data_IF_840437166446
#
_entry.id   IF_840437166446
#
_cell.length_a   1.000
_cell.length_b   1.000
_cell.length_c   1.000
_cell.angle_alpha   90.00
_cell.angle_beta   90.00
_cell.angle_gamma   90.00
#
_symmetry.space_group_name_H-M   'P 1'
#
loop_
_entity.id
_entity.type
_entity.pdbx_description
1 polymer ?
#
# COMPACT_ATOMS: atom_id res chain seq x y z
N UNK A 1 26.72 66.14 -15.99
CA UNK A 1 26.00 65.99 -14.72
C UNK A 1 26.37 64.11 -15.15
N UNK A 2 27.14 63.65 -14.23
CA UNK A 2 26.88 62.54 -14.36
C UNK A 2 27.25 61.38 -13.34
N UNK A 3 26.14 60.84 -12.69
CA UNK A 3 25.73 60.34 -11.49
C UNK A 3 26.27 58.69 -11.88
N UNK A 4 27.33 58.56 -12.11
CA UNK A 4 27.11 56.81 -12.37
C UNK A 4 26.62 56.06 -10.92
N UNK A 5 25.46 55.82 -11.30
CA UNK A 5 24.26 54.64 -10.17
C UNK A 5 25.20 53.63 -9.59
N UNK A 6 26.07 53.83 -9.09
CA UNK A 6 26.84 52.80 -7.78
C UNK A 6 24.98 52.02 -7.59
N UNK A 7 24.21 52.66 -7.12
CA UNK A 7 23.33 51.97 -7.48
C UNK A 7 22.65 51.03 -7.79
N UNK A 8 22.48 50.90 -9.23
CA UNK A 8 22.21 49.79 -10.20
C UNK A 8 23.14 49.01 -10.34
N UNK A 9 24.30 48.86 -9.72
CA UNK A 9 25.24 48.09 -9.79
C UNK A 9 25.57 47.23 -8.89
N UNK A 10 25.08 48.00 -7.14
CA UNK A 10 25.06 47.40 -5.64
C UNK A 10 23.48 46.68 -6.12
N UNK A 11 22.50 47.52 -6.20
CA UNK A 11 20.78 47.21 -5.85
C UNK A 11 20.48 45.79 -6.00
N UNK A 12 21.25 44.96 -7.37
CA UNK A 12 20.70 43.51 -7.48
C UNK A 12 21.61 43.02 -6.67
N UNK A 13 22.51 42.94 -6.31
CA UNK A 13 23.49 42.21 -5.39
C UNK A 13 22.70 42.61 -4.18
N UNK A 14 22.69 43.56 -3.73
CA UNK A 14 21.60 43.67 -2.26
C UNK A 14 20.78 42.72 -2.18
N UNK A 15 19.96 42.99 -3.44
CA UNK A 15 18.14 42.00 -3.44
C UNK A 15 18.63 40.86 -3.09
N UNK A 16 19.75 40.34 -4.38
CA UNK A 16 19.74 38.63 -4.28
C UNK A 16 20.35 38.12 -2.66
N UNK A 17 21.02 38.96 -1.87
CA UNK A 17 21.76 39.04 -0.84
C UNK A 17 20.56 38.61 0.56
N UNK A 18 19.54 40.33 0.08
CA UNK A 18 18.05 39.58 0.98
C UNK A 18 17.26 38.58 1.02
N UNK A 19 17.10 38.10 -0.38
CA UNK A 19 16.44 36.94 -0.84
C UNK A 19 17.46 35.40 -0.22
N UNK A 20 18.23 35.53 -0.32
CA UNK A 20 19.05 34.69 0.13
C UNK A 20 19.22 34.51 1.62
N UNK A 21 19.20 35.67 2.24
CA UNK A 21 19.06 35.66 4.16
C UNK A 21 17.86 35.42 3.51
N UNK A 22 16.87 35.95 3.65
CA UNK A 22 15.43 35.66 3.71
C UNK A 22 14.77 34.21 3.10
N UNK A 23 15.75 33.38 2.07
CA UNK A 23 15.38 32.25 2.08
C UNK A 23 16.19 31.45 3.09
N UNK A 24 17.55 31.77 3.73
CA UNK A 24 17.86 31.01 4.60
C UNK A 24 16.87 31.13 5.95
N UNK A 25 17.14 32.11 6.59
CA UNK A 25 15.95 32.16 7.71
C UNK A 25 14.28 31.43 7.35
N UNK A 26 14.00 31.14 6.04
CA UNK A 26 12.61 30.38 5.99
C UNK A 26 12.99 29.35 6.44
N UNK A 27 14.21 28.28 5.68
CA UNK A 27 14.70 27.09 5.64
C UNK A 27 15.05 26.33 7.17
N UNK A 28 15.60 27.55 7.84
CA UNK A 28 15.84 27.54 9.49
C UNK A 28 14.59 27.31 10.66
N UNK A 29 13.59 28.51 9.95
CA UNK A 29 12.12 28.34 10.44
C UNK A 29 11.53 26.59 10.71
N UNK A 30 11.41 26.09 8.96
CA UNK A 30 10.87 24.80 8.83
C UNK A 30 11.82 23.76 9.16
N UNK A 31 13.12 23.87 8.94
CA UNK A 31 13.98 22.63 9.58
C UNK A 31 13.73 22.51 11.15
N UNK A 32 13.55 23.60 11.90
CA UNK A 32 13.30 23.27 13.38
C UNK A 32 11.80 22.90 13.49
N UNK A 33 11.01 23.32 13.24
CA UNK A 33 9.78 22.41 12.97
C UNK A 33 9.66 21.56 12.68
N UNK A 34 9.79 20.94 11.51
CA UNK A 34 10.67 19.53 11.29
C UNK A 34 10.95 18.13 12.84
N UNK A 35 12.06 19.00 12.88
CA UNK A 35 13.13 18.64 14.03
C UNK A 35 12.45 18.15 15.33
N UNK A 36 11.27 19.12 15.87
CA UNK A 36 9.95 19.77 16.93
C UNK A 36 9.05 17.97 16.65
N UNK A 37 8.93 18.19 15.38
CA UNK A 37 7.75 16.98 14.80
C UNK A 37 8.12 15.13 15.27
N UNK A 38 9.30 15.25 14.53
CA UNK A 38 10.76 14.11 14.77
C UNK A 38 10.59 14.09 15.92
N UNK A 39 11.09 14.72 17.11
CA UNK A 39 11.06 15.02 18.17
C UNK A 39 9.73 14.08 18.90
N UNK A 40 8.63 14.70 19.00
CA UNK A 40 7.53 14.28 19.35
C UNK A 40 7.30 13.38 18.87
N UNK A 41 6.97 12.60 17.79
CA UNK A 41 6.69 11.22 17.38
C UNK A 41 7.65 10.02 17.97
N UNK A 42 8.66 10.52 18.40
CA UNK A 42 9.70 9.32 19.58
C UNK A 42 8.75 9.08 20.97
N UNK A 43 7.86 10.35 21.18
CA UNK A 43 7.45 10.58 22.59
C UNK A 43 6.03 10.19 22.58
N UNK A 44 5.23 10.14 21.21
CA UNK A 44 3.86 10.26 21.56
C UNK A 44 3.18 9.22 20.55
N UNK A 45 2.36 8.55 19.88
CA UNK A 45 1.60 8.22 18.99
C UNK A 45 1.76 9.38 17.35
N UNK A 46 2.39 8.56 16.69
CA UNK A 46 2.47 9.56 15.52
C UNK A 46 0.84 9.70 15.00
N UNK A 47 -0.31 8.79 15.19
CA UNK A 47 -1.19 8.62 14.77
C UNK A 47 -1.67 7.77 15.73
N UNK A 48 -3.41 7.60 16.23
CA UNK A 48 -3.92 6.71 17.25
C UNK A 48 -3.29 5.05 16.32
N UNK A 49 -2.55 4.72 17.18
CA UNK A 49 -2.45 3.22 17.08
C UNK A 49 -0.86 3.21 16.19
N UNK A 50 -0.07 4.18 16.22
CA UNK A 50 0.77 3.87 15.46
C UNK A 50 2.31 4.92 16.40
N UNK A 51 3.07 3.87 16.25
CA UNK A 51 4.34 4.38 16.98
C UNK A 51 5.53 4.44 16.32
N UNK A 52 6.43 5.42 16.14
CA UNK A 52 7.56 5.45 15.30
C UNK A 52 8.43 5.84 16.40
N UNK A 53 9.69 4.81 16.66
CA UNK A 53 11.17 5.16 16.88
C UNK A 53 12.45 4.57 16.40
N UNK A 54 13.49 5.79 16.27
CA UNK A 54 14.92 5.90 15.68
C UNK A 54 16.08 6.04 16.63
N UNK A 55 17.17 5.35 15.84
CA UNK A 55 18.44 5.27 16.51
C UNK A 55 18.87 7.32 16.72
N UNK A 56 18.74 7.65 15.40
CA UNK A 56 19.16 8.64 15.71
C UNK A 56 18.51 9.34 13.97
N UNK A 57 18.73 11.03 14.22
CA UNK A 57 18.56 11.94 12.92
C UNK A 57 20.03 12.48 12.44
N UNK A 58 19.78 12.87 10.71
CA UNK A 58 20.50 14.09 10.38
C UNK A 58 19.45 14.85 9.64
N UNK A 59 19.74 15.94 9.79
CA UNK A 59 18.56 16.68 8.69
C UNK A 59 19.22 17.85 8.14
N UNK A 60 19.21 18.01 6.76
CA UNK A 60 19.94 18.62 5.53
C UNK A 60 18.79 19.47 4.34
N UNK A 61 19.12 20.00 3.44
CA UNK A 61 18.49 20.14 2.07
C UNK A 61 18.67 21.74 1.95
N UNK A 62 19.57 22.65 2.99
CA UNK A 62 19.39 23.79 2.64
C UNK A 62 19.22 24.52 1.14
N UNK A 63 19.14 25.49 0.71
CA UNK A 63 17.83 26.29 1.45
C UNK A 63 16.65 26.02 0.77
N UNK A 64 16.28 24.69 0.10
CA UNK A 64 15.20 24.57 -0.67
C UNK A 64 14.68 23.81 -0.71
N UNK A 65 15.14 22.36 0.27
CA UNK A 65 14.76 21.18 0.41
C UNK A 65 15.04 20.89 2.33
N UNK A 66 14.26 20.11 2.72
CA UNK A 66 14.27 19.44 3.53
C UNK A 66 14.81 17.97 3.15
N UNK A 67 15.91 17.53 3.87
CA UNK A 67 16.05 16.41 3.84
C UNK A 67 16.47 15.64 5.49
N UNK A 68 15.61 14.53 5.76
CA UNK A 68 15.78 13.88 7.23
C UNK A 68 16.26 12.48 7.02
N UNK A 69 17.42 12.10 7.67
CA UNK A 69 18.07 10.39 7.46
C UNK A 69 17.72 10.25 8.94
N UNK A 70 16.88 9.20 8.99
CA UNK A 70 16.73 8.78 10.17
C UNK A 70 17.31 7.13 9.79
N UNK A 71 18.12 6.68 11.34
CA UNK A 71 19.28 5.41 11.48
C UNK A 71 17.80 4.67 12.25
N UNK A 72 18.00 3.13 12.05
CA UNK A 72 17.46 1.90 12.97
C UNK A 72 15.83 2.49 13.36
N UNK A 73 15.09 2.83 11.96
CA UNK A 73 13.76 3.37 12.03
C UNK A 73 12.88 2.03 12.86
N UNK A 74 12.10 2.14 13.78
CA UNK A 74 10.85 1.21 13.97
C UNK A 74 9.38 1.72 14.08
N UNK A 75 8.72 1.34 13.10
CA UNK A 75 7.48 1.98 12.48
C UNK A 75 6.38 0.51 13.00
N UNK A 76 5.60 0.55 14.47
CA UNK A 76 4.71 -0.23 15.19
C UNK A 76 3.35 0.23 15.36
N UNK A 77 2.43 -0.78 14.36
CA UNK A 77 1.03 -0.49 14.27
C UNK A 77 0.42 -1.39 15.24
N UNK A 78 -0.49 -0.60 15.83
CA UNK A 78 -1.18 -2.17 17.19
C UNK A 78 -2.73 -2.45 15.99
N UNK A 79 -2.11 -3.86 16.26
CA UNK A 79 -3.68 -4.88 15.32
C UNK A 79 -4.41 -5.42 16.55
N UNK A 80 -4.99 -6.07 16.16
CA UNK A 80 -5.98 -6.91 17.00
C UNK A 80 -5.88 -8.54 17.29
N UNK A 81 -4.78 -8.98 16.17
CA UNK A 81 -3.76 -10.16 16.46
C UNK A 81 -2.40 -9.93 16.94
N UNK A 82 -2.09 -8.27 17.55
CA UNK A 82 -0.89 -8.04 17.76
C UNK A 82 0.09 -7.14 17.29
N UNK A 83 1.03 -6.16 17.42
CA UNK A 83 1.86 -5.64 16.92
C UNK A 83 2.13 -5.57 15.62
N UNK A 84 2.03 -4.85 14.28
CA UNK A 84 2.56 -5.01 13.35
C UNK A 84 3.86 -4.10 13.40
N UNK A 85 5.28 -4.78 13.13
CA UNK A 85 6.32 -3.75 13.46
C UNK A 85 7.21 -3.99 12.08
N UNK A 86 7.13 -2.96 11.47
CA UNK A 86 8.48 -2.85 10.55
C UNK A 86 9.41 -2.33 11.16
N UNK A 87 10.83 -2.72 10.66
CA UNK A 87 12.39 -2.04 10.74
C UNK A 87 12.80 -1.78 9.58
N UNK A 88 13.57 -0.94 9.67
CA UNK A 88 14.37 -0.23 9.03
C UNK A 88 16.12 0.20 8.74
N UNK A 89 17.14 -0.22 8.37
CA UNK A 89 18.56 0.65 8.77
C UNK A 89 18.52 2.21 8.49
N UNK A 90 18.28 2.28 7.59
CA UNK A 90 17.92 3.50 7.00
C UNK A 90 16.46 4.28 6.43
N UNK A 91 16.41 5.60 6.69
CA UNK A 91 15.12 6.03 6.16
C UNK A 91 15.32 7.09 5.90
N UNK A 92 15.26 7.92 4.72
CA UNK A 92 15.16 8.68 4.10
C UNK A 92 13.81 9.81 3.60
N UNK A 93 13.62 10.71 4.51
CA UNK A 93 12.35 11.68 4.10
C UNK A 93 13.00 13.06 3.09
N UNK A 94 12.77 13.17 2.19
CA UNK A 94 12.41 13.97 1.71
C UNK A 94 11.78 15.28 1.25
N UNK A 95 11.29 16.92 1.57
CA UNK A 95 10.27 17.37 1.21
C UNK A 95 11.19 18.61 0.86
N UNK A 96 10.13 19.79 -0.23
CA UNK A 96 10.53 20.87 -0.60
C UNK A 96 10.27 22.05 0.47
N UNK A 97 10.46 22.85 0.59
CA UNK A 97 10.20 24.32 1.95
C UNK A 97 9.25 24.92 1.15
N UNK A 98 8.94 24.69 -0.20
CA UNK A 98 7.90 25.81 -0.82
C UNK A 98 6.88 24.88 -1.55
N UNK A 99 6.01 25.36 -2.55
CA UNK A 99 5.38 24.62 -3.00
C UNK A 99 4.17 23.26 -2.70
N UNK A 100 4.00 22.80 -2.98
CA UNK A 100 3.08 21.42 -2.42
C UNK A 100 3.55 21.04 -1.33
N UNK A 101 2.73 20.80 -0.19
CA UNK A 101 2.76 19.73 0.43
C UNK A 101 2.92 18.48 0.20
N UNK A 102 4.30 17.80 -0.39
CA UNK A 102 4.67 16.34 -0.69
C UNK A 102 6.36 15.77 0.10
N UNK A 103 6.03 15.07 -0.01
CA UNK A 103 7.48 14.42 0.82
C UNK A 103 7.40 13.18 0.25
N UNK A 104 8.73 12.56 -0.23
CA UNK A 104 9.21 11.14 -0.96
C UNK A 104 9.97 10.55 0.66
N UNK A 105 9.94 9.65 0.42
CA UNK A 105 10.34 8.45 1.49
C UNK A 105 11.39 7.52 0.78
N UNK A 106 12.69 7.28 1.25
CA UNK A 106 13.57 6.59 0.81
C UNK A 106 14.06 5.69 1.87
N UNK A 107 13.95 4.14 1.26
CA UNK A 107 14.81 3.09 2.58
C UNK A 107 15.84 2.01 2.31
N UNK A 108 16.36 2.14 2.71
CA UNK A 108 17.86 1.43 2.37
C UNK A 108 17.75 0.09 2.91
N UNK A 109 19.24 -0.50 3.35
CA UNK A 109 19.84 -1.81 3.79
C UNK A 109 18.29 -2.88 4.40
N UNK A 110 18.98 -3.27 5.13
CA UNK A 110 18.45 -4.67 5.48
C UNK A 110 16.84 -4.15 6.05
N UNK A 111 16.04 -4.92 6.10
CA UNK A 111 14.62 -4.98 6.54
C UNK A 111 13.71 -5.23 6.87
N UNK A 112 12.87 -5.45 8.10
CA UNK A 112 11.97 -6.70 8.98
C UNK A 112 10.50 -6.24 8.90
N UNK A 113 10.25 -6.98 8.58
CA UNK A 113 8.51 -6.92 9.20
C UNK A 113 8.46 -8.11 9.79
N UNK A 114 7.80 -7.88 11.13
CA UNK A 114 7.10 -8.96 11.96
C UNK A 114 5.79 -8.83 12.53
N UNK A 115 4.99 -9.23 12.47
CA UNK A 115 3.44 -9.69 12.76
C UNK A 115 3.08 -10.68 13.15
N UNK A 116 1.79 -10.82 14.13
CA UNK A 116 1.15 -11.56 14.45
C UNK A 116 2.34 -11.97 15.78
N UNK A 117 1.72 -13.38 16.31
CA UNK A 117 2.44 -13.81 17.20
C UNK A 117 4.16 -14.88 16.16
N UNK A 118 4.72 -13.84 16.07
CA UNK A 118 6.47 -14.45 16.12
C UNK A 118 6.09 -14.37 14.53
N UNK A 119 5.66 -14.08 13.42
CA UNK A 119 5.75 -14.45 12.29
C UNK A 119 6.94 -13.12 11.98
N UNK A 120 7.79 -12.99 10.87
CA UNK A 120 9.00 -12.19 10.64
C UNK A 120 9.64 -12.58 9.14
N UNK A 121 9.65 -11.46 8.80
CA UNK A 121 10.09 -11.46 7.10
C UNK A 121 10.85 -10.53 7.01
N UNK A 122 12.41 -10.88 6.63
CA UNK A 122 13.19 -10.22 6.91
C UNK A 122 13.49 -10.16 5.19
N UNK A 123 13.41 -8.91 4.49
CA UNK A 123 14.23 -8.45 3.17
C UNK A 123 14.63 -7.52 3.08
N UNK A 124 15.24 -7.53 1.54
CA UNK A 124 15.86 -6.46 1.15
C UNK A 124 15.39 -6.17 -0.31
N UNK A 125 15.53 -4.80 -1.02
CA UNK A 125 14.86 -4.04 -1.81
C UNK A 125 16.38 -3.53 -2.92
N UNK A 126 16.48 -3.77 -4.17
CA UNK A 126 16.75 -2.82 -4.76
C UNK A 126 17.09 -1.11 -4.58
N UNK A 127 15.53 -0.92 -4.90
CA UNK A 127 15.02 0.26 -3.99
C UNK A 127 14.02 0.31 -3.44
N UNK A 128 13.70 1.49 -2.20
CA UNK A 128 12.21 1.52 -1.69
C UNK A 128 12.30 2.77 -2.14
N UNK A 129 10.87 3.28 -2.49
CA UNK A 129 10.32 4.80 -2.56
C UNK A 129 8.92 4.35 -2.39
N UNK A 130 8.66 5.86 -1.46
CA UNK A 130 7.34 6.11 -1.25
C UNK A 130 7.16 7.35 -1.27
N UNK A 131 5.64 7.78 -1.77
CA UNK A 131 5.59 9.04 -1.82
C UNK A 131 4.30 9.75 -1.37
N UNK A 132 4.10 10.78 -0.33
CA UNK A 132 2.87 11.35 0.21
C UNK A 132 2.77 12.43 -0.13
N UNK A 133 1.43 12.79 -0.46
CA UNK A 133 1.11 14.64 -0.59
C UNK A 133 -0.16 14.48 -0.30
N UNK A 134 -0.10 15.60 1.05
CA UNK A 134 -1.15 16.31 1.78
C UNK A 134 -1.86 17.38 1.21
N UNK A 135 -2.59 17.68 1.58
CA UNK A 135 -3.72 19.15 1.31
C UNK A 135 -4.46 19.38 2.31
N UNK A 136 -4.41 20.64 2.59
CA UNK A 136 -5.59 20.84 3.93
C UNK A 136 -5.31 20.18 4.80
N UNK A 137 -4.17 19.31 4.94
CA UNK A 137 -3.62 18.71 6.57
C UNK A 137 -4.51 17.15 6.04
N UNK A 138 -4.74 16.79 5.07
CA UNK A 138 -5.25 15.23 4.60
C UNK A 138 -4.40 14.84 4.09
N UNK A 139 -4.14 13.54 4.01
CA UNK A 139 -3.52 12.97 2.70
C UNK A 139 -4.38 12.60 1.60
N UNK A 140 -3.88 12.83 0.25
CA UNK A 140 -4.75 13.33 -0.69
C UNK A 140 -3.89 11.95 -1.65
N UNK A 141 -2.92 11.26 -1.59
CA UNK A 141 -1.67 11.01 -2.35
C UNK A 141 -1.29 10.23 -1.77
N UNK A 142 -0.87 8.94 -1.59
CA UNK A 142 -0.18 8.17 -1.10
C UNK A 142 0.79 6.59 -2.64
N UNK A 143 2.26 7.10 -2.42
CA UNK A 143 2.23 6.06 -3.50
C UNK A 143 3.17 5.36 -3.17
N UNK A 144 3.70 4.17 -3.23
CA UNK A 144 4.85 2.77 -2.71
C UNK A 144 5.38 2.18 -4.03
N UNK A 145 6.51 1.88 -3.99
CA UNK A 145 7.30 1.50 -5.24
C UNK A 145 8.82 0.96 -4.68
N UNK A 146 8.78 -0.65 -4.58
CA UNK A 146 9.65 -1.69 -4.40
C UNK A 146 10.10 -1.99 -5.79
N UNK A 147 11.52 -2.13 -6.39
CA UNK A 147 12.02 -2.79 -6.95
C UNK A 147 13.09 -3.31 -6.67
N UNK A 148 13.40 -4.89 -6.84
CA UNK A 148 13.97 -5.70 -6.72
C UNK A 148 14.00 -6.44 -5.56
N UNK A 149 13.02 -6.73 -4.57
CA UNK A 149 12.28 -6.93 -3.75
C UNK A 149 12.49 -8.46 -3.57
N UNK A 150 13.43 -9.02 -2.46
CA UNK A 150 14.29 -10.19 -1.81
C UNK A 150 13.49 -10.79 -0.41
N UNK A 151 13.60 -11.84 -0.36
CA UNK A 151 13.25 -12.27 0.84
C UNK A 151 13.83 -13.75 1.04
N UNK A 152 13.40 -14.69 2.07
CA UNK A 152 13.42 -16.30 1.93
C UNK A 152 12.00 -16.68 1.58
N UNK A 153 11.08 -15.99 1.71
CA UNK A 153 9.74 -16.04 1.54
C UNK A 153 9.06 -16.31 -0.14
N UNK A 154 10.11 -15.32 -0.84
CA UNK A 154 9.61 -15.07 -2.11
C UNK A 154 10.41 -13.94 -2.82
N UNK A 155 10.54 -13.68 -3.81
CA UNK A 155 11.35 -12.79 -4.21
C UNK A 155 10.36 -11.50 -5.57
N UNK A 156 10.10 -10.30 -5.45
CA UNK A 156 9.49 -10.02 -7.00
C UNK A 156 10.08 -8.78 -7.60
N UNK A 157 10.38 -8.96 -8.96
CA UNK A 157 10.50 -7.68 -9.59
C UNK A 157 10.43 -6.10 -8.87
N UNK A 158 9.00 -6.15 -9.07
CA UNK A 158 8.29 -4.86 -8.65
C UNK A 158 7.36 -5.16 -7.94
N UNK A 159 7.23 -4.00 -6.50
CA UNK A 159 5.67 -3.94 -6.14
C UNK A 159 5.28 -2.95 -5.89
N UNK A 160 4.26 -2.83 -5.95
CA UNK A 160 3.82 -0.82 -6.48
C UNK A 160 2.08 -1.16 -5.11
N UNK A 161 2.25 -0.28 -4.77
CA UNK A 161 1.28 0.36 -3.96
C UNK A 161 0.30 1.96 -4.36
N UNK A 162 -0.51 1.73 -4.91
CA UNK A 162 -1.55 3.27 -5.25
C UNK A 162 -2.33 3.62 -3.92
N UNK A 163 -2.69 4.84 -3.56
CA UNK A 163 -3.83 5.32 -2.89
C UNK A 163 -4.16 7.40 -3.38
N UNK A 164 -4.99 7.10 -3.97
CA UNK A 164 -5.42 8.41 -4.63
C UNK A 164 -6.78 8.84 -4.23
N UNK A 165 -6.70 9.67 -3.47
CA UNK A 165 -8.16 10.73 -2.87
C UNK A 165 -9.21 11.40 -4.01
N UNK A 166 -10.00 11.27 -4.22
CA UNK A 166 -10.95 12.23 -5.65
C UNK A 166 -11.86 12.71 -4.84
N UNK A 167 -12.82 13.61 -5.60
CA UNK A 167 -13.91 14.42 -4.81
C UNK A 167 -15.17 13.14 -4.46
N UNK A 168 -14.93 12.10 -5.16
CA UNK A 168 -16.29 11.26 -4.73
C UNK A 168 -15.80 9.78 -3.98
N UNK A 169 -14.27 9.43 -4.71
CA UNK A 169 -13.64 8.23 -4.23
C UNK A 169 -12.72 8.37 -3.47
N UNK A 170 -12.16 7.04 -2.98
CA UNK A 170 -10.24 6.89 -2.85
C UNK A 170 -10.16 5.93 -3.53
N UNK A 171 -9.60 6.04 -5.06
CA UNK A 171 -8.86 4.81 -5.75
C UNK A 171 -7.89 4.55 -5.39
N UNK A 172 -7.31 3.17 -5.01
CA UNK A 172 -6.60 2.10 -5.09
C UNK A 172 -6.10 0.96 -5.98
N UNK A 173 -5.04 0.58 -5.95
CA UNK A 173 -4.02 -0.09 -7.23
C UNK A 173 -2.79 -0.59 -6.26
N UNK A 174 -3.33 -1.79 -6.68
CA UNK A 174 -1.56 -2.61 -6.13
C UNK A 174 -1.71 -3.67 -7.23
N UNK A 175 0.18 -3.69 -7.13
CA UNK A 175 0.25 -4.42 -8.45
C UNK A 175 1.93 -5.40 -7.86
N UNK A 176 2.18 -6.55 -8.22
CA UNK A 176 3.51 -7.02 -8.04
C UNK A 176 3.38 -7.92 -9.29
N UNK A 177 4.80 -7.60 -9.74
CA UNK A 177 5.46 -8.51 -11.12
C UNK A 177 6.58 -8.90 -11.25
N UNK A 178 6.66 -10.29 -11.95
CA UNK A 178 7.91 -11.38 -11.56
C UNK A 178 8.21 -11.23 -9.86
N UNK A 179 6.89 -12.26 -9.60
CA UNK A 179 7.00 -13.16 -8.00
C UNK A 179 7.64 -14.49 -7.96
N UNK A 180 8.36 -14.69 -7.56
CA UNK A 180 8.96 -15.69 -7.32
C UNK A 180 8.49 -16.35 -5.54
N UNK A 181 7.62 -17.42 -5.66
CA UNK A 181 7.52 -18.11 -4.60
C UNK A 181 8.65 -19.00 -4.43
N UNK A 182 9.08 -18.86 -2.60
CA UNK A 182 9.51 -20.11 -2.11
C UNK A 182 9.08 -21.69 -2.32
N UNK A 183 9.67 -22.57 -2.27
CA UNK A 183 9.12 -24.02 -2.77
C UNK A 183 8.10 -24.73 -1.31
N UNK A 184 8.71 -24.13 -0.24
CA UNK A 184 7.24 -23.48 0.97
C UNK A 184 5.77 -22.92 0.98
N UNK A 185 5.66 -21.59 -0.02
CA UNK A 185 4.65 -20.88 -0.38
C UNK A 185 4.22 -21.29 -1.61
N UNK A 186 4.93 -22.23 -2.26
CA UNK A 186 4.20 -22.46 -3.80
C UNK A 186 3.29 -23.38 -3.35
N UNK A 187 1.96 -22.92 -3.81
CA UNK A 187 0.49 -23.57 -3.75
C UNK A 187 0.38 -24.48 -4.35
N UNK A 188 -0.46 -24.70 -5.22
CA UNK A 188 -0.66 -25.91 -6.18
C UNK A 188 -0.75 -24.49 -7.49
N UNK A 189 -1.04 -23.42 -7.46
CA UNK A 189 -1.21 -22.43 -8.28
C UNK A 189 0.35 -22.20 -9.25
N UNK A 190 1.45 -23.18 -8.43
CA UNK A 190 3.06 -23.24 -8.80
C UNK A 190 3.80 -21.57 -8.18
N UNK A 191 4.83 -21.41 -8.70
CA UNK A 191 5.48 -20.85 -7.76
C UNK A 191 6.23 -19.33 -8.47
N UNK A 192 5.72 -19.35 -9.80
CA UNK A 192 5.75 -18.31 -10.34
C UNK A 192 4.54 -17.44 -10.89
N UNK A 193 4.43 -15.80 -10.83
CA UNK A 193 3.73 -15.45 -10.91
C UNK A 193 3.88 -14.36 -11.73
N UNK A 194 4.02 -13.76 -13.19
CA UNK A 194 4.51 -12.87 -14.15
C UNK A 194 3.59 -11.23 -13.69
N UNK A 195 2.44 -11.15 -13.68
CA UNK A 195 1.73 -10.17 -13.04
C UNK A 195 0.84 -10.92 -11.78
N UNK A 196 0.65 -9.87 -10.72
CA UNK A 196 -0.66 -9.85 -9.87
C UNK A 196 -1.18 -8.52 -9.80
N UNK A 197 -2.33 -7.86 -10.27
CA UNK A 197 -2.79 -6.51 -10.12
C UNK A 197 -4.07 -6.68 -9.71
N UNK A 198 -4.72 -5.38 -9.28
CA UNK A 198 -5.48 -4.90 -8.49
C UNK A 198 -6.04 -3.47 -8.73
N UNK A 199 -6.84 -3.46 -9.38
CA UNK A 199 -7.80 -1.38 -9.43
C UNK A 199 -9.08 -1.49 -8.86
N UNK A 200 -9.17 -0.44 -8.33
CA UNK A 200 -10.44 -0.37 -7.49
C UNK A 200 -11.00 1.02 -6.85
N UNK A 201 -11.91 1.00 -6.17
CA UNK A 201 -12.59 2.40 -5.70
C UNK A 201 -13.20 1.83 -4.58
N UNK A 202 -12.72 2.91 -3.54
CA UNK A 202 -13.73 2.74 -2.03
C UNK A 202 -14.83 4.38 -2.18
N UNK A 203 -15.90 3.34 -2.66
CA UNK A 203 -17.06 4.57 -2.11
C UNK A 203 -16.96 5.60 -0.81
N UNK A 204 -18.05 6.38 -0.53
CA UNK A 204 -17.89 6.99 0.78
C UNK A 204 -17.01 7.15 1.76
N UNK A 205 -15.81 8.23 0.80
CA UNK A 205 -14.51 8.43 1.19
C UNK A 205 -14.29 9.13 2.14
N UNK A 206 -15.74 10.10 2.37
CA UNK A 206 -15.48 10.97 3.55
C UNK A 206 -15.77 9.89 4.68
N UNK A 207 -15.73 8.74 5.26
CA UNK A 207 -15.54 8.42 6.19
C UNK A 207 -13.90 8.10 6.85
N UNK A 208 -12.99 8.38 5.34
CA UNK A 208 -11.45 8.09 5.80
C UNK A 208 -10.85 9.49 6.24
N UNK A 209 -11.97 10.43 6.17
CA UNK A 209 -11.24 11.77 6.13
C UNK A 209 -10.50 12.13 7.77
N UNK A 210 -10.84 11.41 8.91
CA UNK A 210 -10.43 11.37 9.90
C UNK A 210 -9.05 10.46 10.01
N UNK A 211 -8.88 9.52 9.01
CA UNK A 211 -7.74 8.43 9.16
C UNK A 211 -6.88 9.35 8.44
N UNK A 212 -6.98 9.96 7.13
CA UNK A 212 -6.30 10.32 6.07
C UNK A 212 -5.66 11.66 6.82
N UNK A 213 -6.13 12.36 8.27
CA UNK A 213 -5.90 13.33 8.82
C UNK A 213 -4.91 12.95 10.00
N UNK A 214 -5.13 11.94 9.90
CA UNK A 214 -3.91 11.11 11.60
C UNK A 214 -4.93 11.03 12.97
N UNK A 215 -6.14 11.24 12.61
CA UNK A 215 -6.99 11.53 13.88
C UNK A 215 -8.17 10.33 13.84
N UNK A 216 -7.97 9.37 13.64
CA UNK A 216 -8.80 7.97 13.89
C UNK A 216 -7.77 6.54 13.70
N UNK A 217 -8.25 5.39 14.26
CA UNK A 217 -7.99 4.23 14.24
C UNK A 217 -8.54 3.81 12.65
N UNK A 218 -7.96 3.10 12.08
CA UNK A 218 -8.28 2.32 10.71
C UNK A 218 -9.34 1.50 11.33
N UNK A 219 -9.97 0.64 12.57
CA UNK A 219 -10.76 0.14 12.36
C UNK A 219 -11.96 0.76 12.97
N UNK A 220 -12.00 1.72 13.13
CA UNK A 220 -13.63 2.83 14.03
C UNK A 220 -13.91 3.68 12.72
N UNK A 221 -12.44 3.67 11.71
CA UNK A 221 -13.38 4.28 10.30
C UNK A 221 -13.54 3.03 9.31
N UNK A 222 -13.02 1.51 9.21
CA UNK A 222 -14.06 0.67 8.52
C UNK A 222 -15.10 0.15 9.15
N UNK A 223 -15.31 0.37 10.51
CA UNK A 223 -16.71 0.20 11.23
C UNK A 223 -17.59 1.69 10.72
N UNK A 224 -17.10 2.52 10.81
CA UNK A 224 -18.22 3.79 9.75
C UNK A 224 -18.25 3.77 8.70
N UNK A 225 -17.05 3.51 7.82
CA UNK A 225 -17.56 3.31 6.63
C UNK A 225 -18.33 2.09 6.29
N UNK A 226 -18.55 1.03 6.45
CA UNK A 226 -19.05 0.05 6.78
C UNK A 226 -21.00 0.40 7.06
N UNK A 227 -20.97 0.90 8.14
CA UNK A 227 -22.66 1.60 8.41
C UNK A 227 -22.98 2.36 7.77
N UNK A 228 -22.31 2.90 6.43
CA UNK A 228 -22.24 4.12 5.39
C UNK A 228 -22.85 3.47 3.66
N UNK A 229 -22.69 2.06 4.40
CA UNK A 229 -22.77 0.88 3.23
C UNK A 229 -22.11 1.28 2.11
N UNK A 230 -20.47 1.60 2.90
CA UNK A 230 -19.19 1.57 1.73
C UNK A 230 -18.73 0.41 1.34
N UNK A 231 -18.50 0.56 0.02
CA UNK A 231 -18.05 -0.89 -1.03
C UNK A 231 -16.97 -0.81 -2.03
N UNK A 232 -16.07 -1.41 -1.67
CA UNK A 232 -14.55 -1.65 -2.73
C UNK A 232 -15.33 -2.12 -4.07
N UNK A 233 -15.12 -1.81 -4.82
CA UNK A 233 -15.15 -1.67 -6.47
C UNK A 233 -14.50 -2.27 -6.82
N UNK A 234 -14.19 -3.50 -7.36
CA UNK A 234 -13.17 -3.97 -7.56
C UNK A 234 -13.12 -3.96 -9.31
N UNK A 235 -12.45 -2.64 -10.48
CA UNK A 235 -12.82 -2.56 -11.20
C UNK A 235 -11.60 -3.76 -12.15
N UNK A 236 -10.75 -4.13 -11.93
CA UNK A 236 -9.85 -4.66 -12.46
C UNK A 236 -8.82 -5.88 -11.65
N UNK A 237 -9.12 -6.82 -11.99
CA UNK A 237 -8.17 -7.92 -11.11
C UNK A 237 -7.43 -8.76 -12.05
N UNK A 238 -6.31 -9.13 -11.76
CA UNK A 238 -5.09 -9.85 -12.69
C UNK A 238 -4.62 -10.75 -12.16
N UNK A 239 -4.24 -11.78 -12.65
CA UNK A 239 -3.46 -12.54 -12.00
C UNK A 239 -2.80 -13.64 -13.04
N UNK A 240 -1.91 -13.33 -13.21
CA UNK A 240 -1.12 -14.12 -14.57
C UNK A 240 0.18 -14.73 -14.15
N UNK A 241 -0.15 -16.00 -14.21
CA UNK A 241 0.69 -17.31 -13.48
C UNK A 241 1.63 -18.42 -14.48
N UNK A 242 2.53 -18.96 -14.28
CA UNK A 242 3.16 -19.79 -15.01
C UNK A 242 1.83 -21.15 -14.92
N UNK A 243 0.84 -21.46 -14.44
CA UNK A 243 -0.27 -22.51 -14.49
C UNK A 243 -1.78 -21.98 -14.67
N UNK A 244 -2.36 -20.93 -14.75
CA UNK A 244 -3.73 -20.12 -14.20
C UNK A 244 -3.35 -19.22 -14.63
N UNK A 245 -4.50 -18.17 -15.59
CA UNK A 245 -4.56 -16.89 -15.97
C UNK A 245 -6.26 -16.61 -15.45
N UNK A 246 -6.06 -15.62 -14.74
CA UNK A 246 -7.74 -15.24 -13.79
C UNK A 246 -7.05 -13.29 -14.14
N UNK A 247 -8.60 -13.42 -14.83
CA UNK A 247 -9.34 -11.54 -14.50
C UNK A 247 -10.64 -11.62 -14.01
N UNK A 248 -10.54 -10.12 -14.00
CA UNK A 248 -12.12 -10.27 -12.67
C UNK A 248 -12.57 -8.88 -11.96
N UNK A 249 -13.38 -8.62 -11.88
CA UNK A 249 -14.23 -7.29 -11.75
C UNK A 249 -15.30 -7.95 -10.48
N UNK A 250 -15.64 -6.61 -9.34
CA UNK A 250 -17.00 -7.20 -8.24
C UNK A 250 -16.56 -5.96 -7.68
N UNK A 251 -17.55 -6.48 -6.60
CA UNK A 251 -17.72 -5.91 -5.28
C UNK A 251 -17.93 -6.31 -3.99
N UNK A 252 -17.29 -5.40 -3.00
CA UNK A 252 -16.75 -6.29 -1.91
C UNK A 252 -17.27 -5.07 -0.51
N UNK A 253 -18.36 -5.69 0.13
CA UNK A 253 -18.43 -5.14 1.31
C UNK A 253 -17.84 -5.66 2.57
N UNK A 254 -18.16 -4.80 3.67
CA UNK A 254 -18.25 -5.53 5.12
C UNK A 254 -19.71 -6.25 5.62
N UNK A 255 -19.78 -7.47 6.39
CA UNK A 255 -20.94 -7.75 6.95
C UNK A 255 -20.95 -7.47 8.68
N UNK A 256 -21.77 -7.61 9.45
CA UNK A 256 -21.61 -7.35 10.67
C UNK A 256 -20.46 -8.00 11.69
N UNK A 257 -20.11 -8.84 11.30
CA UNK A 257 -18.79 -9.74 11.88
C UNK A 257 -17.53 -9.38 11.43
N UNK A 258 -17.30 -7.78 10.46
CA UNK A 258 -16.29 -7.92 9.85
C UNK A 258 -15.44 -8.23 8.93
N UNK A 259 -16.07 -9.31 8.36
CA UNK A 259 -16.33 -10.26 7.36
C UNK A 259 -16.36 -9.53 5.80
N UNK A 260 -15.11 -9.86 4.87
CA UNK A 260 -15.37 -9.56 3.42
C UNK A 260 -17.14 -10.47 2.62
N UNK A 261 -17.94 -9.80 2.24
CA UNK A 261 -19.26 -9.38 1.92
C UNK A 261 -19.05 -9.48 0.62
N UNK A 262 -20.15 -9.94 -0.42
CA UNK A 262 -19.81 -9.55 -1.82
C UNK A 262 -19.47 -10.74 -2.97
N UNK A 263 -19.19 -9.89 -3.84
CA UNK A 263 -19.07 -10.93 -5.58
C UNK A 263 -17.80 -10.71 -6.17
N UNK A 264 -16.95 -11.10 -6.86
CA UNK A 264 -16.31 -11.05 -7.88
C UNK A 264 -16.36 -12.29 -9.03
N UNK A 265 -17.00 -11.89 -10.07
CA UNK A 265 -17.07 -12.42 -11.70
C UNK A 265 -15.45 -12.29 -12.18
N UNK A 266 -15.04 -13.65 -12.19
CA UNK A 266 -14.26 -14.18 -12.90
C UNK A 266 -13.87 -14.91 -14.19
N UNK A 267 -13.08 -14.53 -14.57
CA UNK A 267 -12.37 -15.43 -16.31
C UNK A 267 -11.22 -16.05 -15.98
N UNK A 268 -11.30 -17.35 -16.32
CA UNK A 268 -9.91 -18.46 -15.50
C UNK A 268 -9.41 -19.38 -16.72
N UNK A 269 -8.39 -19.14 -17.33
CA UNK A 269 -8.04 -19.98 -17.99
C UNK A 269 -6.51 -20.69 -17.59
N UNK A 270 -6.65 -21.62 -18.63
CA UNK A 270 -5.53 -22.72 -18.04
C UNK A 270 -5.77 -23.89 -16.69
N UNK A 271 -7.51 -23.72 -16.33
CA UNK A 271 -7.82 -23.90 -15.32
C UNK A 271 -8.26 -25.78 -15.45
N UNK A 272 -8.47 -26.03 -16.29
CA UNK A 272 -8.40 -27.96 -16.66
C UNK A 272 -7.21 -28.35 -16.60
N UNK A 273 -5.87 -27.59 -17.23
CA UNK A 273 -4.84 -28.60 -16.72
C UNK A 273 -4.44 -28.48 -15.87
N UNK A 274 -4.75 -27.55 -15.12
CA UNK A 274 -4.28 -26.96 -13.46
C UNK A 274 -4.92 -28.62 -12.95
N UNK A 275 -6.43 -28.66 -13.29
CA UNK A 275 -6.87 -29.50 -12.46
C UNK A 275 -6.70 -30.93 -12.25
N UNK A 276 -6.25 -31.41 -13.93
CA UNK A 276 -5.47 -32.28 -14.41
C UNK A 276 -4.53 -32.87 -13.72
N UNK A 277 -3.12 -31.35 -13.20
CA UNK A 277 -1.95 -32.07 -13.00
C UNK A 277 -2.48 -32.04 -11.24
N UNK A 278 -3.25 -31.47 -10.70
CA UNK A 278 -3.55 -31.24 -9.61
C UNK A 278 -4.51 -31.85 -9.09
N UNK A 279 -4.60 -33.28 -9.37
CA UNK A 279 -5.73 -34.61 -8.57
C UNK A 279 -5.77 -34.16 -6.88
N UNK A 280 -6.43 -33.43 -6.82
CA UNK A 280 -6.56 -32.93 -5.32
C UNK A 280 -7.64 -34.46 -5.11
N UNK A 281 -7.58 -35.06 -4.53
CA UNK A 281 -8.41 -36.36 -4.20
C UNK A 281 -9.71 -35.97 -3.24
N UNK A 282 -9.75 -34.75 -2.58
CA UNK A 282 -10.90 -34.06 -1.49
C UNK A 282 -12.01 -34.14 -2.38
N UNK A 283 -13.33 -34.69 -1.83
CA UNK A 283 -14.51 -34.47 -2.56
C UNK A 283 -14.98 -33.10 -1.80
N UNK A 284 -14.58 -32.27 -1.22
CA UNK A 284 -15.02 -30.97 -0.76
C UNK A 284 -14.12 -29.63 -0.67
N UNK A 285 -14.67 -28.86 -0.67
CA UNK A 285 -13.54 -27.37 -0.35
C UNK A 285 -13.47 -26.95 -1.70
N UNK A 286 -12.52 -25.30 -1.68
CA UNK A 286 -12.73 -24.80 -3.06
C UNK A 286 -12.17 -25.27 -4.18
N UNK A 287 -11.20 -26.47 -4.37
CA UNK A 287 -10.47 -27.38 -5.81
C UNK A 287 -11.80 -28.08 -6.18
N UNK A 288 -13.31 -28.42 -5.20
CA UNK A 288 -13.80 -29.47 -5.89
C UNK A 288 -14.97 -28.83 -6.32
N UNK A 289 -15.07 -27.55 -5.94
CA UNK A 289 -16.55 -26.71 -6.42
C UNK A 289 -15.75 -26.38 -7.63
N UNK A 290 -14.52 -25.65 -8.23
CA UNK A 290 -14.22 -25.33 -8.95
C UNK A 290 -13.79 -26.17 -10.32
N UNK A 291 -13.64 -27.54 -10.01
CA UNK A 291 -13.56 -28.48 -10.99
C UNK A 291 -15.15 -29.06 -11.33
N UNK A 292 -16.02 -28.65 -10.03
CA UNK A 292 -17.45 -28.82 -10.63
C UNK A 292 -18.20 -27.57 -11.73
N UNK A 293 -17.72 -26.49 -11.15
CA UNK A 293 -18.01 -25.48 -11.65
C UNK A 293 -17.19 -25.52 -13.57
N UNK A 294 -16.43 -26.13 -13.40
CA UNK A 294 -14.95 -26.38 -14.63
C UNK A 294 -16.29 -27.31 -15.62
N UNK A 295 -16.60 -28.21 -15.04
CA UNK A 295 -17.71 -29.42 -15.83
C UNK A 295 -18.75 -29.29 -16.47
N UNK A 296 -19.51 -27.97 -15.41
CA UNK A 296 -20.65 -26.93 -15.56
C UNK A 296 -20.85 -25.75 -16.42
N UNK A 297 -19.55 -25.47 -16.81
CA UNK A 297 -19.76 -23.98 -17.49
C UNK A 297 -19.24 -23.71 -19.05
N UNK A 298 -18.56 -25.01 -19.23
CA UNK A 298 -18.09 -24.86 -20.24
C UNK A 298 -16.43 -24.28 -20.01
N UNK A 299 -15.56 -24.51 -20.85
CA UNK A 299 -14.78 -23.50 -21.76
C UNK A 299 -15.30 -22.69 -22.61
N UNK A 300 -15.39 -21.31 -23.09
CA UNK A 300 -15.33 -20.49 -23.95
C UNK A 300 -14.35 -21.07 -25.33
N UNK A 301 -14.27 -20.58 -26.50
CA UNK A 301 -13.20 -21.19 -27.44
C UNK A 301 -11.78 -20.44 -27.23
N UNK A 302 -11.80 -19.82 -26.04
CA UNK A 302 -10.90 -19.59 -25.71
C UNK A 302 -9.85 -20.32 -24.39
N UNK A 303 -10.61 -20.94 -24.09
CA UNK A 303 -10.41 -21.47 -23.20
C UNK A 303 -10.23 -21.09 -21.81
N UNK A 304 -11.04 -19.80 -21.74
CA UNK A 304 -11.88 -19.43 -20.46
C UNK A 304 -12.62 -19.59 -20.26
N UNK A 305 -12.92 -19.88 -18.64
CA UNK A 305 -14.19 -20.20 -17.72
C UNK A 305 -14.61 -19.42 -16.71
N UNK A 306 -15.89 -18.83 -16.98
CA UNK A 306 -16.65 -17.96 -15.95
C UNK A 306 -16.61 -18.44 -14.88
N UNK A 307 -16.41 -17.81 -13.66
CA UNK A 307 -16.70 -18.21 -12.08
C UNK A 307 -16.70 -17.04 -11.17
N UNK A 308 -17.92 -17.27 -10.72
CA UNK A 308 -18.29 -16.29 -9.60
C UNK A 308 -17.80 -16.55 -8.12
N UNK A 309 -17.44 -15.90 -7.64
CA UNK A 309 -16.87 -16.04 -6.05
C UNK A 309 -17.35 -15.27 -5.25
N UNK A 310 -18.19 -15.72 -4.44
CA UNK A 310 -19.09 -15.05 -3.69
C UNK A 310 -18.94 -15.10 -2.17
N UNK A 311 -18.76 -14.24 -1.26
CA UNK A 311 -19.09 -14.21 0.22
C UNK A 311 -19.92 -13.38 0.57
N UNK A 312 -20.68 -14.18 1.61
CA UNK A 312 -22.13 -14.41 2.57
C UNK A 312 -21.79 -14.74 4.10
N UNK A 313 -22.11 -14.09 4.89
CA UNK A 313 -22.22 -14.49 6.32
C UNK A 313 -21.20 -15.26 6.65
N UNK A 314 -19.93 -15.09 6.01
CA UNK A 314 -18.63 -15.92 6.43
C UNK A 314 -18.40 -17.12 5.56
N UNK A 315 -19.12 -17.64 5.21
CA UNK A 315 -18.61 -18.64 3.96
C UNK A 315 -18.69 -17.95 2.98
N UNK A 316 -17.60 -18.63 2.06
CA UNK A 316 -17.46 -18.40 0.81
C UNK A 316 -17.98 -19.14 -0.41
N UNK A 317 -18.48 -19.16 -1.64
CA UNK A 317 -19.25 -19.63 -2.28
C UNK A 317 -18.41 -19.40 -3.48
N UNK A 318 -18.48 -20.58 -4.32
CA UNK A 318 -18.16 -20.63 -5.81
C UNK A 318 -19.68 -20.90 -6.42
N UNK A 319 -19.93 -20.38 -7.31
CA UNK A 319 -20.91 -20.42 -7.94
C UNK A 319 -21.91 -20.62 -6.59
N UNK A 320 -22.86 -21.44 -6.66
CA UNK A 320 -23.72 -22.08 -5.47
C UNK A 320 -23.37 -22.82 -4.83
N UNK A 321 -21.67 -23.48 -4.55
CA UNK A 321 -21.41 -24.32 -3.70
C UNK A 321 -20.53 -23.52 -2.79
N UNK A 322 -20.80 -24.11 -1.76
CA UNK A 322 -19.79 -23.25 -0.81
C UNK A 322 -18.32 -24.31 -0.63
N UNK A 323 -17.37 -23.35 -1.26
CA UNK A 323 -15.96 -23.32 -1.12
C UNK A 323 -14.86 -23.03 -0.23
N UNK A 324 -15.41 -22.72 0.99
CA UNK A 324 -14.82 -21.84 2.49
C UNK A 324 -15.18 -21.46 3.20
N UNK A 325 -14.22 -20.67 3.97
CA UNK A 325 -15.02 -19.67 4.89
C UNK A 325 -14.10 -18.31 4.64
N UNK A 326 -14.37 -17.67 5.48
CA UNK A 326 -13.98 -16.10 5.47
C UNK A 326 -13.97 -15.35 7.01
N UNK A 327 -12.30 -15.30 7.25
CA UNK A 327 -12.58 -14.36 8.54
C UNK A 327 -12.32 -12.88 8.52
N UNK A 328 -12.58 -12.67 10.19
CA UNK A 328 -13.08 -11.09 9.58
C UNK A 328 -11.48 -10.38 9.53
N UNK A 329 -11.96 -9.33 8.80
CA UNK A 329 -10.21 -8.13 9.00
C UNK A 329 -9.57 -7.58 9.85
N UNK A 330 -10.80 -7.54 11.11
CA UNK A 330 -10.16 -7.40 12.63
C UNK A 330 -11.22 -7.43 13.72
#
# INVERSE_FOLDING_TARGET
MTYSHRFFLYAPIALLLLLAAAAGIRWWFVARSFEQHLDALQRTEAVPGVTIRYAARRIGGFPFRLEAVLDDVRVSLVTGEGPVTWRGEHLAVHGLTYGRDQYIFEAAGHQSLEWGRGHRLDFETGSLHASAVRKAGKLVQFDLDLVDFGSSAFTAGRLQFHVRRTATSLDVAASAGNVLLSARLAGAFGNRTRLAAFDGTLTAPECFDHLLAGRADFREVLDTWRHHGGGLDAEHLEIDSATVDMTGQGRVTLDDAHRPSGFVDLKIAGMSDWLARNELERPTGFAAALRARAAAAGANEAGKMGAVLGARDGIVYLGDRPAGFVAPLY
#
